data_IF_121088165862
#
_entry.id   IF_121088165862
#
_cell.length_a   1.000
_cell.length_b   1.000
_cell.length_c   1.000
_cell.angle_alpha   90.00
_cell.angle_beta   90.00
_cell.angle_gamma   90.00
#
_symmetry.space_group_name_H-M   'P 1'
#
loop_
_entity.id
_entity.type
_entity.pdbx_description
1 polymer ?
#
# COMPACT_ATOMS: atom_id res chain seq x y z
N UNK A 1 96.68 -20.82 13.44
CA UNK A 1 95.56 -21.46 12.14
C UNK A 1 94.87 -21.96 12.57
N UNK A 2 93.76 -21.58 12.78
CA UNK A 2 92.31 -22.47 13.47
C UNK A 2 92.27 -23.22 12.81
N UNK A 3 90.84 -24.54 13.19
CA UNK A 3 89.76 -24.12 12.91
C UNK A 3 88.71 -24.59 13.83
N UNK A 4 87.40 -23.68 14.00
CA UNK A 4 86.28 -23.71 14.97
C UNK A 4 86.16 -25.19 15.22
N UNK A 5 85.19 -25.58 16.51
CA UNK A 5 84.41 -26.13 16.96
C UNK A 5 83.74 -26.08 17.99
N UNK A 6 82.91 -25.23 18.22
CA UNK A 6 81.65 -24.64 19.53
C UNK A 6 80.70 -25.02 19.62
N UNK A 7 80.02 -25.27 19.89
CA UNK A 7 78.37 -25.42 20.14
C UNK A 7 77.47 -24.56 20.24
N UNK A 8 76.22 -24.52 20.17
CA UNK A 8 74.68 -24.40 20.92
C UNK A 8 75.38 -23.35 22.00
N UNK A 9 74.21 -22.08 22.23
CA UNK A 9 73.03 -22.31 22.94
C UNK A 9 71.91 -21.05 23.04
N UNK A 10 70.76 -21.58 22.87
CA UNK A 10 69.67 -21.17 23.48
C UNK A 10 69.01 -19.83 22.79
N UNK A 11 67.87 -19.63 22.27
CA UNK A 11 66.75 -18.74 21.92
C UNK A 11 65.71 -18.84 22.97
N UNK A 12 65.93 -17.53 23.52
CA UNK A 12 64.57 -17.18 24.39
C UNK A 12 63.83 -16.33 23.43
N UNK A 13 62.64 -16.66 23.48
CA UNK A 13 61.52 -16.30 22.86
C UNK A 13 60.31 -15.88 24.20
N UNK A 14 60.41 -14.22 23.47
CA UNK A 14 59.83 -13.23 24.41
C UNK A 14 58.00 -13.21 23.70
N UNK A 15 57.44 -14.10 24.34
CA UNK A 15 56.10 -14.20 24.23
C UNK A 15 54.87 -12.81 24.43
N UNK A 16 55.04 -11.86 23.24
CA UNK A 16 54.26 -10.83 23.53
C UNK A 16 52.85 -11.39 23.40
N UNK A 17 52.26 -11.17 24.68
CA UNK A 17 50.63 -11.48 24.91
C UNK A 17 50.22 -10.02 24.31
N UNK A 18 49.67 -9.68 23.40
CA UNK A 18 48.63 -8.24 22.68
C UNK A 18 47.50 -9.44 22.77
N UNK A 19 46.76 -8.56 24.30
CA UNK A 19 45.43 -8.37 24.33
C UNK A 19 44.49 -7.50 22.68
N UNK A 20 44.55 -8.45 22.29
CA UNK A 20 43.19 -7.55 21.52
C UNK A 20 42.55 -7.43 21.69
N UNK A 21 41.87 -6.41 22.08
CA UNK A 21 40.33 -5.76 22.64
C UNK A 21 39.41 -6.11 21.46
N UNK A 22 38.83 -7.07 21.05
CA UNK A 22 37.61 -7.20 20.01
C UNK A 22 36.79 -6.28 20.38
N UNK A 23 36.63 -4.81 19.76
CA UNK A 23 35.02 -4.02 20.05
C UNK A 23 34.11 -5.06 19.58
N UNK A 24 33.41 -5.42 20.40
CA UNK A 24 31.78 -5.84 19.70
C UNK A 24 31.51 -4.62 19.11
N UNK A 25 31.23 -4.80 17.58
CA UNK A 25 30.43 -3.65 17.36
C UNK A 25 29.03 -4.05 17.30
N UNK A 26 28.36 -3.18 17.97
CA UNK A 26 26.88 -3.61 18.24
C UNK A 26 26.12 -4.12 16.68
N UNK A 27 25.26 -5.44 16.26
CA UNK A 27 24.50 -5.85 15.45
C UNK A 27 23.49 -4.73 15.55
N UNK A 28 23.48 -3.69 14.80
CA UNK A 28 21.88 -3.08 14.51
C UNK A 28 20.62 -4.36 13.98
N UNK A 29 20.04 -4.18 14.54
CA UNK A 29 18.78 -5.04 14.46
C UNK A 29 18.08 -4.76 12.48
N UNK A 30 18.63 -5.86 11.93
CA UNK A 30 17.80 -5.45 10.94
C UNK A 30 16.70 -4.92 10.64
N UNK A 31 16.14 -3.76 10.15
CA UNK A 31 14.45 -3.80 10.10
C UNK A 31 13.93 -4.39 8.91
N UNK A 32 12.71 -5.19 9.07
CA UNK A 32 12.02 -5.87 8.75
C UNK A 32 10.63 -5.70 8.42
N UNK A 33 9.72 -6.23 7.47
CA UNK A 33 8.44 -6.06 6.71
C UNK A 33 7.68 -7.35 7.09
N UNK A 34 6.31 -7.00 7.60
CA UNK A 34 5.50 -7.90 6.32
C UNK A 34 4.22 -6.55 6.47
N UNK A 35 3.04 -7.55 5.54
CA UNK A 35 2.03 -6.97 5.06
C UNK A 35 1.47 -7.56 4.17
N UNK A 36 -0.15 -7.15 4.17
CA UNK A 36 -0.72 -8.21 3.39
C UNK A 36 -2.02 -7.63 3.00
N UNK A 37 -2.84 -7.47 1.89
CA UNK A 37 -3.77 -7.04 1.60
C UNK A 37 -4.75 -8.44 0.67
N UNK A 38 -5.87 -7.90 0.92
CA UNK A 38 -6.88 -8.42 0.19
C UNK A 38 -8.34 -8.04 -0.46
N UNK A 39 -8.75 -8.25 -1.63
CA UNK A 39 -10.24 -7.69 -1.73
C UNK A 39 -11.03 -8.78 -0.91
N UNK A 40 -11.20 -9.32 -0.34
CA UNK A 40 -12.60 -10.28 0.21
C UNK A 40 -11.89 -11.86 0.97
N UNK A 41 -12.53 -11.64 1.88
CA UNK A 41 -12.26 -12.95 2.65
C UNK A 41 -13.52 -13.42 2.70
N UNK A 42 -13.64 -14.78 2.04
CA UNK A 42 -15.23 -15.49 2.67
C UNK A 42 -14.63 -16.41 3.80
N UNK A 43 -15.89 -16.71 4.85
CA UNK A 43 -15.62 -17.57 5.36
C UNK A 43 -17.29 -18.12 6.24
N UNK A 44 -17.96 -18.75 5.22
CA UNK A 44 -19.28 -18.98 5.32
C UNK A 44 -20.37 -20.05 5.23
N UNK A 45 -19.64 -21.34 6.10
CA UNK A 45 -19.74 -22.49 6.27
C UNK A 45 -21.12 -23.39 6.15
N UNK A 46 -22.14 -22.02 6.50
CA UNK A 46 -23.27 -22.60 6.39
C UNK A 46 -23.77 -22.54 5.05
N UNK A 47 -23.31 -21.61 4.54
CA UNK A 47 -23.50 -21.78 3.11
C UNK A 47 -22.44 -22.49 2.38
N UNK A 48 -21.78 -23.43 2.61
CA UNK A 48 -20.85 -24.27 2.12
C UNK A 48 -19.49 -23.60 1.60
N UNK A 49 -19.32 -21.81 1.64
CA UNK A 49 -18.14 -20.97 1.38
C UNK A 49 -16.96 -21.21 2.05
N UNK A 50 -15.67 -20.98 1.77
CA UNK A 50 -14.87 -20.95 2.54
C UNK A 50 -14.03 -21.33 3.60
N UNK A 51 -12.91 -21.74 4.30
CA UNK A 51 -12.09 -20.25 3.83
C UNK A 51 -11.50 -19.72 2.43
N UNK A 52 -11.96 -19.05 1.99
CA UNK A 52 -11.28 -18.49 0.90
C UNK A 52 -11.13 -17.39 0.32
N UNK A 53 -9.78 -16.40 0.00
CA UNK A 53 -9.32 -15.21 -0.12
C UNK A 53 -9.41 -14.67 -2.16
N UNK A 54 -9.99 -13.41 -1.55
CA UNK A 54 -10.11 -12.75 -3.30
C UNK A 54 -9.07 -11.47 -3.58
N UNK A 55 -8.20 -11.35 -4.69
CA UNK A 55 -7.63 -10.46 -4.47
C UNK A 55 -6.07 -10.64 -3.47
N UNK A 56 -5.76 -11.55 -3.45
CA UNK A 56 -4.82 -11.40 -2.10
C UNK A 56 -3.63 -10.92 -2.77
N UNK A 57 -2.79 -10.28 -2.22
CA UNK A 57 -1.46 -10.00 -2.51
C UNK A 57 -0.85 -11.00 -2.01
N UNK A 58 -0.98 -12.22 -0.84
CA UNK A 58 -0.05 -13.05 -0.15
C UNK A 58 1.26 -11.86 0.89
N UNK A 59 2.05 -12.40 1.63
CA UNK A 59 2.61 -11.85 2.41
C UNK A 59 4.04 -11.27 2.15
N UNK A 60 3.99 -10.14 2.32
CA UNK A 60 5.42 -9.24 2.21
C UNK A 60 6.50 -10.03 2.70
N UNK A 61 7.61 -10.24 2.00
CA UNK A 61 9.19 -10.73 2.58
C UNK A 61 9.76 -10.06 3.35
N UNK A 62 10.06 -10.39 4.64
CA UNK A 62 10.82 -9.56 5.70
C UNK A 62 11.88 -8.55 5.01
N UNK A 63 12.28 -8.66 3.69
CA UNK A 63 13.40 -7.57 3.08
C UNK A 63 12.49 -6.62 2.28
N UNK A 64 11.21 -6.89 3.06
CA UNK A 64 10.36 -5.99 2.43
C UNK A 64 10.33 -5.91 0.67
N UNK A 65 9.44 -4.52 0.02
CA UNK A 65 9.90 -4.92 -1.65
C UNK A 65 8.20 -4.59 -1.93
N UNK A 66 7.53 -5.48 -2.82
CA UNK A 66 6.49 -4.84 -3.14
C UNK A 66 5.29 -6.05 -3.81
N UNK A 67 4.25 -6.48 -3.11
CA UNK A 67 3.44 -7.21 -3.91
C UNK A 67 1.85 -6.58 -3.84
N UNK A 68 0.65 -7.53 -5.10
CA UNK A 68 -0.11 -6.42 -5.75
C UNK A 68 -1.15 -7.68 -6.16
N UNK A 69 -2.46 -7.61 -6.11
CA UNK A 69 -3.20 -8.60 -6.46
C UNK A 69 -4.19 -7.99 -7.37
N UNK A 70 -5.15 -8.12 -8.20
CA UNK A 70 -6.52 -7.59 -8.87
C UNK A 70 -6.96 -8.60 -9.36
N UNK A 71 -8.26 -8.58 -9.09
CA UNK A 71 -9.99 -9.67 -9.66
C UNK A 71 -10.66 -8.40 -10.23
N UNK A 72 -10.56 -8.02 -11.63
CA UNK A 72 -12.20 -6.96 -12.14
C UNK A 72 -12.88 -7.21 -11.47
N UNK A 73 -13.57 -8.81 -11.61
CA UNK A 73 -15.32 -8.89 -11.06
C UNK A 73 -14.77 -10.87 -9.85
N UNK A 74 -15.55 -10.78 -8.66
CA UNK A 74 -15.80 -12.04 -7.96
C UNK A 74 -17.31 -12.05 -8.07
N UNK A 75 -17.99 -13.16 -8.05
CA UNK A 75 -19.39 -13.72 -7.99
C UNK A 75 -19.46 -14.92 -7.15
N UNK A 76 -19.73 -15.51 -6.06
CA UNK A 76 -20.04 -16.20 -4.97
C UNK A 76 -21.32 -16.11 -5.12
N UNK A 77 -21.96 -17.06 -5.35
CA UNK A 77 -23.85 -17.00 -6.01
C UNK A 77 -24.03 -17.55 -4.07
N UNK A 78 -25.24 -16.39 -3.28
CA UNK A 78 -25.66 -15.87 -2.32
C UNK A 78 -24.83 -15.42 -1.37
N UNK A 79 -22.92 -15.37 -1.72
CA UNK A 79 -22.82 -14.63 -0.07
C UNK A 79 -21.77 -13.31 -1.14
N UNK A 80 -21.17 -12.97 -2.21
CA UNK A 80 -20.67 -11.78 -2.49
C UNK A 80 -20.58 -11.84 -4.03
N UNK A 81 -20.90 -10.72 -4.79
CA UNK A 81 -20.82 -9.66 -5.92
C UNK A 81 -19.84 -8.69 -5.63
N UNK A 82 -18.94 -8.36 -6.08
CA UNK A 82 -17.91 -7.05 -6.25
C UNK A 82 -17.49 -7.04 -7.38
N UNK A 83 -16.95 -5.85 -8.07
CA UNK A 83 -16.23 -5.37 -9.15
C UNK A 83 -14.70 -4.61 -8.55
N UNK A 84 -14.00 -5.05 -9.45
CA UNK A 84 -12.52 -4.01 -9.52
C UNK A 84 -11.48 -4.21 -7.58
N UNK A 85 -11.51 -5.63 -7.68
CA UNK A 85 -10.76 -5.73 -6.84
C UNK A 85 -8.89 -5.64 -6.85
N UNK A 86 -8.46 -4.41 -5.83
CA UNK A 86 -6.94 -4.42 -5.98
C UNK A 86 -6.76 -3.81 -5.26
N UNK A 87 -5.44 -5.06 -4.59
CA UNK A 87 -5.01 -5.08 -3.20
C UNK A 87 -3.17 -4.89 -3.52
N UNK A 88 -2.86 -4.20 -2.26
CA UNK A 88 -1.04 -3.90 -2.57
C UNK A 88 -0.28 -3.78 -0.98
N UNK A 89 0.50 -4.20 -1.16
CA UNK A 89 1.44 -4.32 0.04
C UNK A 89 3.08 -3.83 -0.26
N UNK A 90 3.82 -3.14 0.63
CA UNK A 90 4.98 -2.46 0.32
C UNK A 90 5.38 -1.95 1.54
N UNK A 91 6.85 -2.59 1.60
CA UNK A 91 8.00 -2.22 2.41
C UNK A 91 9.35 -1.55 2.57
N UNK A 92 9.21 -0.48 2.67
CA UNK A 92 11.35 0.06 2.70
C UNK A 92 11.06 0.91 3.45
N UNK A 93 12.22 1.48 3.77
CA UNK A 93 12.79 2.36 4.52
C UNK A 93 11.75 2.35 6.22
N UNK A 94 11.79 1.12 6.43
CA UNK A 94 11.16 1.61 7.77
C UNK A 94 9.60 2.40 8.04
N UNK A 95 9.17 1.71 6.66
CA UNK A 95 7.64 1.86 6.42
C UNK A 95 7.10 0.87 5.60
N UNK A 96 5.93 0.44 6.22
CA UNK A 96 5.37 -0.51 5.25
C UNK A 96 4.14 -0.13 5.39
N UNK A 97 3.22 -0.23 4.13
CA UNK A 97 2.04 0.02 3.71
C UNK A 97 1.24 -0.96 2.74
N UNK A 98 0.05 -1.22 3.21
CA UNK A 98 -0.57 -1.87 2.65
C UNK A 98 -2.34 -1.12 1.96
N UNK A 99 -3.09 -1.30 1.09
CA UNK A 99 -4.21 -0.85 0.61
C UNK A 99 -5.17 -2.12 -0.11
N UNK A 100 -6.13 -2.14 0.19
CA UNK A 100 -7.10 -2.72 -0.73
C UNK A 100 -8.49 -1.92 -0.75
N UNK A 101 -8.66 -2.28 -2.05
CA UNK A 101 -10.18 -1.55 -2.49
C UNK A 101 -10.67 -2.38 -3.51
N UNK A 102 -12.29 -1.98 -3.39
CA UNK A 102 -13.53 -2.76 -4.70
C UNK A 102 -14.68 -2.10 -4.51
N UNK A 103 -15.10 -1.91 -5.56
CA UNK A 103 -16.42 -1.29 -6.39
C UNK A 103 -17.19 -2.11 -6.16
N UNK A 104 -18.85 -1.92 -5.72
CA UNK A 104 -19.89 -2.13 -5.99
C UNK A 104 -20.27 -3.73 -5.24
N UNK A 105 -19.83 -3.55 -3.92
CA UNK A 105 -19.96 -4.68 -2.87
C UNK A 105 -21.18 -5.13 -2.93
N UNK A 106 -21.87 -6.11 -2.65
CA UNK A 106 -23.08 -6.78 -2.24
C UNK A 106 -22.75 -7.90 -1.68
N UNK A 107 -22.49 -7.98 -0.29
CA UNK A 107 -22.93 -8.92 0.21
C UNK A 107 -24.06 -10.04 0.71
N UNK A 108 -23.82 -11.26 1.10
CA UNK A 108 -25.50 -11.76 1.15
C UNK A 108 -26.66 -11.08 0.84
N UNK A 109 -26.79 -11.02 -0.32
CA UNK A 109 -27.83 -10.62 -1.23
C UNK A 109 -29.22 -10.99 -1.20
N UNK A 110 -30.13 -10.39 -0.40
CA UNK A 110 -31.50 -11.03 -0.11
C UNK A 110 -31.65 -10.90 1.23
N UNK A 111 -30.43 -11.52 1.98
CA UNK A 111 -30.49 -12.13 3.44
C UNK A 111 -30.73 -10.55 4.22
N UNK A 112 -31.53 -10.81 5.46
CA UNK A 112 -31.36 -9.95 6.48
C UNK A 112 -30.25 -9.02 7.05
N UNK A 113 -29.24 -9.73 7.09
CA UNK A 113 -27.72 -9.22 7.49
C UNK A 113 -27.10 -8.66 5.74
N UNK A 114 -27.60 -8.75 4.86
CA UNK A 114 -27.10 -7.97 3.94
C UNK A 114 -26.42 -6.68 3.91
N UNK A 115 -25.16 -6.51 3.48
CA UNK A 115 -24.24 -5.43 3.33
C UNK A 115 -23.81 -4.45 1.94
N UNK A 116 -24.64 -3.88 1.26
CA UNK A 116 -23.95 -2.77 0.51
C UNK A 116 -23.57 -1.64 0.14
N UNK A 117 -22.20 -1.64 -0.42
CA UNK A 117 -21.62 -0.34 -0.87
C UNK A 117 -21.27 -0.24 -2.07
N UNK A 118 -21.25 1.30 -2.72
CA UNK A 118 -20.66 1.42 -4.11
C UNK A 118 -19.19 1.32 -4.27
N UNK A 119 -18.79 2.19 -3.16
CA UNK A 119 -16.93 1.69 -3.14
C UNK A 119 -16.61 1.21 -1.56
N UNK A 120 -15.73 0.55 -1.54
CA UNK A 120 -14.94 -0.25 -0.27
C UNK A 120 -13.07 0.33 -0.01
N UNK A 121 -12.24 0.78 0.96
CA UNK A 121 -11.22 0.48 0.54
C UNK A 121 -10.90 0.78 2.27
N UNK A 122 -9.39 -0.21 2.52
CA UNK A 122 -8.86 -0.35 3.64
C UNK A 122 -7.42 0.59 3.27
N UNK A 123 -6.91 1.03 4.00
CA UNK A 123 -5.60 1.94 4.22
C UNK A 123 -4.80 1.49 5.98
N UNK A 124 -3.70 1.00 5.37
CA UNK A 124 -2.79 0.75 6.89
C UNK A 124 -1.48 0.84 6.69
N UNK A 125 -0.92 1.62 7.45
CA UNK A 125 0.19 2.29 7.42
C UNK A 125 1.08 1.89 8.84
N UNK A 126 2.38 1.27 8.70
CA UNK A 126 3.04 0.84 9.71
C UNK A 126 4.70 1.69 9.86
N UNK A 127 4.76 2.27 10.72
CA UNK A 127 6.36 2.91 10.76
C UNK A 127 7.13 2.90 11.72
N UNK A 128 8.25 2.97 11.82
CA UNK A 128 8.89 2.33 13.03
C UNK A 128 8.27 3.93 14.43
N UNK A 129 7.91 4.68 13.85
CA UNK A 129 7.37 5.68 14.99
C UNK A 129 5.87 5.61 15.17
N UNK A 130 5.24 4.57 14.90
CA UNK A 130 3.54 4.12 14.99
C UNK A 130 3.34 3.78 13.83
N UNK A 131 1.56 3.67 13.86
CA UNK A 131 0.83 3.17 12.66
C UNK A 131 -0.20 3.98 12.59
N UNK A 132 -0.70 4.58 11.20
CA UNK A 132 -2.09 4.43 10.80
C UNK A 132 -2.47 3.50 10.28
N UNK A 133 -4.31 3.57 10.65
CA UNK A 133 -5.60 2.84 10.05
C UNK A 133 -6.26 4.14 8.87
N UNK A 134 -7.27 3.86 7.85
CA UNK A 134 -8.21 4.33 8.07
C UNK A 134 -9.22 3.56 6.66
N UNK A 135 -9.79 4.13 6.45
CA UNK A 135 -10.92 3.25 5.58
C UNK A 135 -11.93 4.29 5.00
N UNK A 136 -11.73 4.00 3.65
CA UNK A 136 -13.18 4.87 2.65
C UNK A 136 -14.70 4.11 2.20
N UNK A 137 -15.60 4.16 2.80
CA UNK A 137 -16.95 3.44 2.11
C UNK A 137 -18.24 4.21 1.67
N UNK A 138 -18.24 4.54 0.57
CA UNK A 138 -19.13 5.17 -0.11
C UNK A 138 -20.62 4.63 -0.22
N UNK A 139 -22.03 4.54 0.24
CA UNK A 139 -23.27 4.23 -0.14
C UNK A 139 -23.35 2.87 0.83
N UNK A 140 -22.93 2.87 1.70
CA UNK A 140 -23.09 1.58 2.76
C UNK A 140 -24.38 1.48 3.32
N UNK A 141 -24.94 0.61 2.85
CA UNK A 141 -26.45 -0.33 3.48
C UNK A 141 -26.13 -1.10 4.61
N UNK A 142 -26.52 -1.68 5.94
CA UNK A 142 -26.47 -2.46 5.99
C UNK A 142 -28.30 -3.31 6.45
N UNK A 143 -28.29 -4.29 6.43
CA UNK A 143 -29.78 -4.93 6.99
C UNK A 143 -30.97 -4.25 6.05
N UNK A 144 -30.59 -3.04 4.63
CA UNK A 144 -31.06 -2.05 3.53
C UNK A 144 -31.43 -1.16 4.59
N UNK A 145 -30.78 -0.78 5.55
CA UNK A 145 -30.45 0.75 6.18
C UNK A 145 -29.54 1.69 6.10
N UNK A 146 -29.36 2.73 5.75
CA UNK A 146 -28.38 3.49 5.03
C UNK A 146 -27.94 3.26 6.93
N UNK A 147 -26.38 3.08 6.51
CA UNK A 147 -25.03 3.90 7.38
C UNK A 147 -24.80 5.14 7.38
N UNK A 148 -24.70 5.62 8.33
CA UNK A 148 -23.84 7.09 8.30
C UNK A 148 -22.47 6.71 9.33
N UNK A 149 -21.17 6.58 8.38
CA UNK A 149 -19.90 6.78 8.68
C UNK A 149 -19.60 7.91 9.71
N UNK A 150 -18.65 7.59 10.43
CA UNK A 150 -17.97 8.61 10.80
C UNK A 150 -16.49 8.37 10.53
N UNK A 151 -15.89 9.67 9.81
CA UNK A 151 -14.78 9.49 8.85
C UNK A 151 -13.43 9.49 9.76
N UNK A 152 -13.81 9.50 11.22
CA UNK A 152 -12.68 9.53 12.11
C UNK A 152 -12.72 8.51 13.05
N UNK A 153 -13.77 8.20 13.54
CA UNK A 153 -14.18 6.84 14.52
C UNK A 153 -13.60 5.21 14.06
N UNK A 154 -12.58 4.35 14.18
CA UNK A 154 -12.11 3.76 13.91
C UNK A 154 -13.50 2.49 15.05
N UNK A 155 -13.36 1.12 14.59
CA UNK A 155 -14.16 -0.22 15.06
C UNK A 155 -15.79 0.93 15.70
N UNK A 156 -16.58 1.28 14.24
CA UNK A 156 -17.88 1.66 14.77
C UNK A 156 -18.54 0.54 14.16
N UNK A 157 -19.09 -0.11 15.74
CA UNK A 157 -19.91 -1.45 14.95
C UNK A 157 -21.27 -0.97 15.40
N UNK A 158 -22.36 -1.73 13.84
CA UNK A 158 -23.60 -1.82 13.96
C UNK A 158 -24.31 -3.15 14.37
N UNK A 159 -25.25 -3.53 14.44
CA UNK A 159 -25.60 -4.52 15.12
C UNK A 159 -27.28 -4.46 14.74
N UNK A 160 -27.54 -5.61 13.49
CA UNK A 160 -29.15 -6.17 13.78
C UNK A 160 -28.83 -7.55 14.67
N UNK A 161 -29.62 -7.09 15.96
CA UNK A 161 -29.98 -7.69 17.18
C UNK A 161 -30.84 -9.54 16.83
N UNK A 162 -29.37 -9.93 17.76
CA UNK A 162 -29.84 -11.60 17.22
C UNK A 162 -29.47 -12.03 15.63
N UNK A 163 -28.95 -11.28 14.69
CA UNK A 163 -29.05 -11.86 13.44
C UNK A 163 -26.92 -11.34 13.08
N UNK A 164 -27.19 -10.32 12.96
CA UNK A 164 -25.28 -9.45 12.70
C UNK A 164 -25.26 -8.86 13.41
N UNK A 165 -23.46 -8.54 13.13
CA UNK A 165 -22.70 -7.53 13.79
C UNK A 165 -21.83 -7.20 12.52
N UNK A 166 -22.22 -5.86 11.85
CA UNK A 166 -21.02 -5.27 10.81
C UNK A 166 -19.63 -4.11 11.86
N UNK A 167 -18.89 -4.69 11.69
CA UNK A 167 -17.85 -3.38 12.23
C UNK A 167 -17.29 -2.63 10.69
N UNK A 168 -17.41 -1.73 10.90
CA UNK A 168 -16.78 -0.29 10.12
C UNK A 168 -15.70 -0.02 10.23
N UNK A 169 -14.34 0.38 9.62
CA UNK A 169 -13.10 1.02 9.80
C UNK A 169 -12.55 0.08 11.03
N UNK A 170 -12.83 -1.06 11.10
CA UNK A 170 -11.81 -2.11 12.20
C UNK A 170 -10.32 -2.36 12.33
N UNK A 171 -9.76 -1.91 13.53
CA UNK A 171 -8.58 -1.32 13.33
C UNK A 171 -8.17 -1.96 14.75
N UNK A 172 -7.09 -2.92 14.47
CA UNK A 172 -6.31 -3.54 15.08
C UNK A 172 -5.02 -3.86 15.48
N UNK A 173 -4.34 -3.20 16.35
CA UNK A 173 -2.50 -2.72 16.48
C UNK A 173 -1.85 -3.23 17.71
N UNK A 174 -0.78 -3.85 17.19
CA UNK A 174 0.00 -4.24 18.03
C UNK A 174 1.49 -3.56 18.07
N UNK A 175 1.74 -2.96 19.12
CA UNK A 175 2.60 -1.73 19.44
C UNK A 175 3.59 -2.70 20.54
N UNK A 176 4.67 -2.35 20.77
CA UNK A 176 5.98 -2.91 21.25
C UNK A 176 6.92 -3.81 21.24
N UNK A 177 7.84 -3.70 22.19
CA UNK A 177 9.28 -4.78 21.30
C UNK A 177 9.94 -4.80 19.85
N UNK A 178 9.51 -3.53 19.70
CA UNK A 178 10.65 -2.89 18.63
C UNK A 178 9.49 -3.49 17.17
N UNK A 179 8.10 -4.01 17.41
CA UNK A 179 7.29 -3.91 16.19
C UNK A 179 5.88 -2.82 16.32
N UNK A 180 5.44 -2.86 15.30
CA UNK A 180 4.39 -2.16 14.60
C UNK A 180 3.81 -2.81 13.61
N UNK A 181 2.68 -2.92 14.40
CA UNK A 181 1.96 -3.84 13.11
C UNK A 181 0.27 -3.37 13.19
N UNK A 182 -0.24 -3.04 12.23
CA UNK A 182 -1.44 -2.14 11.85
C UNK A 182 -2.53 -3.37 11.71
N UNK A 183 -3.61 -4.23 11.35
CA UNK A 183 -4.79 -4.65 10.27
C UNK A 183 -6.01 -3.24 10.29
N UNK A 184 -6.27 -3.68 9.11
CA UNK A 184 -7.75 -2.36 9.33
C UNK A 184 -8.37 -3.40 8.24
N UNK A 185 -9.44 -3.44 8.32
CA UNK A 185 -10.42 -3.92 7.56
C UNK A 185 -12.20 -2.76 7.63
N UNK A 186 -12.01 -2.99 6.32
CA UNK A 186 -12.94 -1.54 5.72
C UNK A 186 -14.36 -2.10 6.57
N UNK A 187 -14.92 -3.19 6.23
CA UNK A 187 -15.72 -3.86 6.54
C UNK A 187 -16.03 -5.29 7.38
N UNK A 188 -16.22 -5.70 8.56
CA UNK A 188 -16.10 -7.01 8.94
C UNK A 188 -17.57 -7.26 9.10
N UNK A 189 -18.58 -8.63 8.70
CA UNK A 189 -19.25 -8.87 8.82
C UNK A 189 -19.33 -10.32 9.58
N UNK A 190 -20.00 -10.23 10.80
CA UNK A 190 -19.81 -11.58 11.51
C UNK A 190 -21.48 -11.90 11.85
N UNK A 191 -21.93 -13.26 11.24
CA UNK A 191 -23.15 -13.66 11.57
C UNK A 191 -23.83 -14.20 12.88
N UNK A 192 -24.64 -13.64 14.03
CA UNK A 192 -24.15 -13.90 15.37
C UNK A 192 -24.39 -15.34 15.84
N UNK A 193 -25.37 -15.89 15.01
CA UNK A 193 -25.75 -17.18 15.29
C UNK A 193 -24.90 -18.19 15.04
N UNK A 194 -24.35 -18.15 13.93
CA UNK A 194 -23.00 -19.51 13.17
C UNK A 194 -22.13 -19.15 13.61
N UNK A 195 -21.66 -17.75 13.73
CA UNK A 195 -19.97 -17.01 13.48
C UNK A 195 -19.13 -16.97 12.29
N UNK A 196 -20.20 -17.15 10.97
CA UNK A 196 -19.76 -16.86 9.55
C UNK A 196 -19.50 -15.72 9.17
N UNK A 197 -17.77 -15.32 9.15
CA UNK A 197 -17.51 -14.11 8.58
C UNK A 197 -17.40 -13.86 7.32
N UNK A 198 -17.69 -12.52 6.90
CA UNK A 198 -17.14 -11.95 5.63
C UNK A 198 -16.54 -10.60 6.06
N UNK A 199 -15.06 -10.44 5.37
CA UNK A 199 -13.90 -9.21 5.62
C UNK A 199 -13.91 -8.64 4.10
N UNK A 200 -14.72 -7.39 3.72
CA UNK A 200 -14.10 -6.73 2.65
C UNK A 200 -13.21 -5.81 2.51
N UNK A 201 -12.13 -5.69 2.04
CA UNK A 201 -11.29 -5.18 1.92
C UNK A 201 -10.45 -5.03 3.24
N UNK A 202 -9.44 -5.71 3.15
CA UNK A 202 -8.30 -5.58 4.37
C UNK A 202 -6.50 -5.26 4.11
N UNK A 203 -6.41 -4.42 4.78
CA UNK A 203 -4.85 -4.07 4.70
C UNK A 203 -3.83 -4.18 5.90
N UNK A 204 -3.29 -5.12 6.24
CA UNK A 204 -2.50 -4.98 7.42
C UNK A 204 -0.86 -4.57 6.59
N UNK A 205 -0.07 -3.66 7.69
CA UNK A 205 0.92 -3.38 7.63
C UNK A 205 1.97 -3.89 8.90
N UNK A 206 3.04 -4.24 8.81
CA UNK A 206 4.26 -4.55 10.20
C UNK A 206 5.57 -3.99 9.66
N UNK A 207 6.24 -3.24 11.14
CA UNK A 207 7.39 -3.17 10.78
C UNK A 207 8.17 -3.19 11.74
N UNK A 208 9.23 -4.37 11.79
CA UNK A 208 9.86 -4.96 12.95
C UNK A 208 11.50 -4.47 13.15
N UNK A 209 12.23 -4.35 14.32
CA UNK A 209 13.88 -3.97 14.54
C UNK A 209 14.01 -2.86 14.30
N UNK A 210 13.46 -1.74 14.73
CA UNK A 210 13.63 -0.21 14.67
C UNK A 210 14.92 0.34 15.80
N UNK A 211 16.11 0.33 15.89
CA UNK A 211 16.52 1.39 15.66
C UNK A 211 17.84 2.13 14.41
N UNK A 212 17.50 3.37 14.26
CA UNK A 212 18.53 3.61 12.87
C UNK A 212 18.03 3.47 11.64
N UNK A 213 17.44 4.35 10.71
CA UNK A 213 17.19 3.96 9.32
C UNK A 213 18.35 3.24 8.53
N UNK A 214 17.66 2.06 8.06
CA UNK A 214 18.42 1.97 6.92
C UNK A 214 19.03 3.27 5.88
N UNK A 215 20.16 2.95 5.04
CA UNK A 215 20.34 3.87 4.09
C UNK A 215 19.12 4.04 2.78
N UNK A 216 18.90 5.58 2.60
CA UNK A 216 17.66 5.27 1.26
C UNK A 216 18.22 4.77 0.44
N UNK A 217 17.63 3.69 0.09
CA UNK A 217 17.01 2.93 -1.26
C UNK A 217 17.50 4.01 -2.49
N UNK A 218 18.06 3.37 -3.40
CA UNK A 218 18.51 4.19 -4.75
C UNK A 218 17.35 4.13 -5.33
N UNK A 219 16.31 5.47 -5.67
CA UNK A 219 15.27 5.66 -6.38
C UNK A 219 14.22 5.09 -6.47
N UNK A 220 13.22 5.42 -4.88
CA UNK A 220 12.07 4.35 -5.24
C UNK A 220 11.37 5.87 -6.01
N UNK A 221 10.30 5.27 -6.63
CA UNK A 221 9.43 6.74 -7.04
C UNK A 221 8.11 5.58 -7.55
N UNK A 222 7.11 5.39 -7.13
CA UNK A 222 6.17 4.77 -7.12
C UNK A 222 4.80 5.18 -6.66
N UNK A 223 3.75 4.86 -7.23
CA UNK A 223 2.18 5.48 -6.61
C UNK A 223 1.77 4.07 -6.64
N UNK A 224 0.81 4.58 -6.01
CA UNK A 224 -0.60 3.48 -5.54
C UNK A 224 -1.23 4.24 -5.48
N UNK A 225 -2.67 3.60 -5.98
CA UNK A 225 -4.04 4.81 -5.71
C UNK A 225 -5.45 3.77 -6.27
N UNK A 226 -6.60 4.12 -5.77
CA UNK A 226 -7.70 3.43 -5.84
C UNK A 226 -8.98 4.61 -5.83
N UNK A 227 -9.88 4.74 -6.31
CA UNK A 227 -11.09 5.55 -6.47
C UNK A 227 -12.12 5.52 -7.75
N UNK A 228 -12.40 6.37 -7.85
CA UNK A 228 -13.45 6.84 -8.91
C UNK A 228 -13.60 8.23 -8.87
N UNK A 229 -14.12 8.56 -10.52
CA UNK A 229 -13.76 9.92 -10.58
C UNK A 229 -15.01 9.93 -11.27
N UNK A 230 -16.48 11.53 -11.12
CA UNK A 230 -17.21 11.31 -12.13
C UNK A 230 -17.19 11.10 -13.39
N UNK A 231 -18.05 10.60 -14.24
CA UNK A 231 -18.09 10.10 -15.81
C UNK A 231 -18.91 9.97 -16.31
N UNK A 232 -19.97 11.45 -17.11
CA UNK A 232 -21.28 12.12 -17.37
C UNK A 232 -22.30 11.52 -16.10
N UNK A 233 -23.10 11.08 -15.72
CA UNK A 233 -23.86 10.67 -14.92
C UNK A 233 -23.41 9.28 -13.68
N UNK A 234 -22.42 8.78 -14.16
CA UNK A 234 -22.00 7.70 -13.72
C UNK A 234 -20.89 7.99 -13.16
N UNK A 235 -20.24 6.92 -12.66
CA UNK A 235 -18.71 6.50 -11.98
C UNK A 235 -17.59 5.80 -12.56
N UNK A 236 -16.71 6.12 -12.49
CA UNK A 236 -15.70 5.23 -13.56
C UNK A 236 -14.44 5.26 -12.80
N UNK A 237 -14.65 3.67 -12.12
CA UNK A 237 -13.83 3.11 -10.63
C UNK A 237 -12.51 3.11 -11.32
N UNK A 238 -11.55 2.87 -10.94
CA UNK A 238 -9.92 2.55 -10.99
C UNK A 238 -9.43 1.93 -9.50
N UNK A 239 -8.27 1.21 -9.88
CA UNK A 239 -7.07 0.92 -8.66
C UNK A 239 -5.95 0.55 -9.20
N UNK A 240 -4.74 1.00 -9.38
CA UNK A 240 -3.63 0.71 -9.50
C UNK A 240 -2.54 1.19 -8.68
N UNK A 241 -1.36 0.10 -9.42
CA UNK A 241 -0.17 0.69 -8.98
C UNK A 241 1.00 0.98 -9.64
N UNK A 242 1.61 1.85 -9.80
CA UNK A 242 2.52 2.00 -10.90
C UNK A 242 4.00 2.56 -10.83
N UNK A 243 4.96 2.24 -10.92
CA UNK A 243 6.83 2.99 -11.05
C UNK A 243 7.84 2.28 -10.81
N UNK A 244 8.65 2.60 -10.30
CA UNK A 244 9.88 2.39 -10.03
C UNK A 244 9.86 1.43 -8.44
N UNK A 245 10.06 0.28 -8.02
CA UNK A 245 9.77 -0.56 -7.16
C UNK A 245 11.59 -0.15 -6.70
N UNK A 246 11.69 -0.33 -4.75
CA UNK A 246 13.72 0.08 -4.49
C UNK A 246 14.42 -0.87 -5.54
N UNK A 247 15.24 -0.50 -5.70
CA UNK A 247 16.83 -1.46 -6.47
C UNK A 247 16.31 -1.64 -7.64
N UNK A 248 14.64 -1.25 -8.52
CA UNK A 248 14.17 -1.54 -9.86
C UNK A 248 14.72 -0.36 -10.68
N UNK A 249 15.41 -0.85 -11.78
CA UNK A 249 15.47 0.28 -13.12
C UNK A 249 14.52 0.26 -13.99
N UNK A 250 13.63 -0.71 -13.98
CA UNK A 250 12.34 -0.71 -14.68
C UNK A 250 11.03 -0.37 -14.20
N UNK A 251 10.34 0.43 -14.27
CA UNK A 251 8.92 0.48 -13.72
C UNK A 251 7.99 -0.81 -14.20
N UNK A 252 7.00 -0.93 -13.29
CA UNK A 252 5.98 -1.64 -13.38
C UNK A 252 4.80 -1.26 -13.16
N UNK A 253 3.70 -1.71 -13.54
CA UNK A 253 2.16 -1.14 -13.68
C UNK A 253 1.30 -2.63 -13.39
N UNK A 254 0.31 -2.19 -12.83
CA UNK A 254 -0.75 -2.65 -12.50
C UNK A 254 -2.16 -1.79 -12.26
N UNK A 255 -2.91 -1.69 -13.90
CA UNK A 255 -3.74 -0.58 -13.94
C UNK A 255 -4.85 -1.62 -14.47
N UNK A 256 -6.34 -0.82 -13.47
CA UNK A 256 -7.80 -1.53 -13.92
C UNK A 256 -8.40 -0.42 -13.80
N UNK A 257 -9.22 -0.08 -14.92
CA UNK A 257 -10.79 1.19 -15.12
C UNK A 257 -11.93 0.47 -15.63
N UNK A 258 -13.00 0.85 -14.98
CA UNK A 258 -13.83 0.60 -15.31
C UNK A 258 -14.92 1.83 -15.31
N UNK A 259 -15.20 1.79 -16.55
CA UNK A 259 -16.38 3.18 -16.73
C UNK A 259 -18.12 2.75 -16.89
N UNK A 260 -18.72 2.63 -15.73
CA UNK A 260 -20.15 2.61 -15.37
C UNK A 260 -21.29 3.14 -16.14
N UNK A 261 -20.71 4.29 -16.92
CA UNK A 261 -21.31 4.94 -17.90
C UNK A 261 -21.45 4.01 -19.42
N UNK A 262 -20.58 3.34 -19.23
CA UNK A 262 -20.11 2.49 -21.13
C UNK A 262 -20.39 0.85 -20.79
N UNK A 263 -19.42 0.24 -19.38
CA UNK A 263 -19.53 -0.56 -19.03
C UNK A 263 -17.90 -0.77 -19.60
N UNK A 264 -17.20 0.08 -19.82
CA UNK A 264 -15.93 -0.54 -20.39
C UNK A 264 -15.08 -0.83 -19.52
N UNK A 265 -14.24 -1.48 -19.55
CA UNK A 265 -13.30 -2.38 -18.59
C UNK A 265 -12.03 -2.36 -19.64
N UNK A 266 -10.94 -0.93 -19.18
CA UNK A 266 -9.49 -1.24 -19.56
C UNK A 266 -8.79 -1.64 -18.13
N UNK A 267 -7.59 -2.46 -18.63
CA UNK A 267 -6.23 -3.07 -18.14
C UNK A 267 -5.07 -2.35 -19.08
N UNK A 268 -4.38 -2.22 -18.13
CA UNK A 268 -2.53 -1.99 -18.72
C UNK A 268 -1.93 -2.80 -18.88
N UNK A 269 -1.58 -3.20 -19.95
CA UNK A 269 -0.79 -4.81 -20.28
C UNK A 269 0.93 -4.43 -20.28
N UNK A 270 1.25 -3.25 -20.20
CA UNK A 270 2.80 -3.31 -20.51
C UNK A 270 2.64 -1.13 -19.76
N UNK A 271 4.27 -1.00 -19.66
CA UNK A 271 4.42 -0.10 -19.44
C UNK A 271 5.32 0.37 -20.08
N UNK A 272 5.52 1.37 -20.64
CA UNK A 272 7.02 2.11 -21.90
C UNK A 272 7.23 3.46 -21.49
N UNK A 273 6.00 4.18 -20.66
CA UNK A 273 6.48 5.88 -20.00
C UNK A 273 6.43 5.66 -18.65
N UNK A 274 7.22 5.82 -17.86
CA UNK A 274 6.92 6.47 -16.52
C UNK A 274 7.96 7.49 -16.08
N UNK A 275 7.30 9.07 -16.24
CA UNK A 275 8.28 10.10 -15.93
C UNK A 275 7.07 11.23 -15.34
N UNK A 276 7.76 12.02 -14.25
CA UNK A 276 6.88 12.91 -13.45
C UNK A 276 6.47 13.70 -14.59
N UNK A 277 5.12 13.95 -14.55
CA UNK A 277 4.10 14.59 -15.09
C UNK A 277 4.38 16.12 -14.82
N UNK A 278 2.91 17.10 -14.97
CA UNK A 278 3.10 18.56 -15.23
C UNK A 278 3.73 19.24 -13.69
N UNK A 279 3.47 18.16 -12.74
CA UNK A 279 3.77 18.68 -11.32
C UNK A 279 4.47 18.15 -10.86
N UNK A 280 5.73 18.28 -9.82
CA UNK A 280 6.38 17.19 -9.61
C UNK A 280 5.49 15.64 -8.19
N UNK A 281 3.96 16.11 -7.78
CA UNK A 281 3.35 15.29 -7.53
C UNK A 281 2.85 13.97 -8.73
N UNK A 282 2.79 14.76 -10.14
CA UNK A 282 2.02 13.96 -10.79
C UNK A 282 3.11 13.20 -11.43
N UNK A 283 2.48 11.64 -11.66
CA UNK A 283 3.18 10.62 -12.68
C UNK A 283 2.61 10.76 -13.62
N UNK A 284 3.14 10.93 -15.20
CA UNK A 284 2.48 10.66 -16.40
C UNK A 284 2.95 9.16 -17.20
N UNK A 285 2.22 8.33 -17.30
CA UNK A 285 2.09 6.50 -17.66
C UNK A 285 1.47 6.56 -19.04
N UNK A 286 2.70 5.83 -20.07
CA UNK A 286 2.01 5.24 -20.97
C UNK A 286 2.40 3.96 -21.42
N UNK A 287 1.16 3.09 -22.14
CA UNK A 287 1.59 1.38 -22.78
C UNK A 287 0.76 0.77 -23.62
N UNK A 288 1.02 -0.29 -23.57
CA UNK A 288 -0.62 -1.01 -23.95
C UNK A 288 -1.43 -1.57 -22.88
N UNK A 289 -2.81 -1.57 -23.58
CA UNK A 289 -3.79 -1.78 -22.82
C UNK A 289 -4.19 -2.96 -23.54
N UNK A 290 -5.48 -3.63 -23.14
CA UNK A 290 -6.76 -4.40 -23.13
C UNK A 290 -7.68 -3.56 -22.68
N UNK A 291 -8.88 -3.33 -23.93
CA UNK A 291 -10.23 -2.87 -23.27
C UNK A 291 -11.26 -4.03 -23.33
N UNK A 292 -12.02 -4.63 -22.49
CA UNK A 292 -12.80 -4.92 -22.47
C UNK A 292 -12.35 -6.79 -23.04
N UNK A 293 -11.10 -7.46 -22.89
CA UNK A 293 -10.45 -7.99 -22.48
C UNK A 293 -9.82 -8.45 -23.96
N UNK A 294 -10.34 -7.34 -24.82
CA UNK A 294 -9.22 -7.29 -25.88
C UNK A 294 -8.14 -6.83 -26.24
N UNK A 295 -7.03 -7.26 -26.59
CA UNK A 295 -5.59 -6.42 -26.80
C UNK A 295 -5.75 -5.45 -28.46
N UNK A 296 -4.39 -4.84 -27.87
CA UNK A 296 -3.97 -4.09 -29.23
C UNK A 296 -4.23 -2.32 -29.18
N UNK A 297 -4.52 -1.99 -27.80
CA UNK A 297 -4.80 -0.38 -27.71
C UNK A 297 -3.81 -0.01 -26.57
N UNK A 298 -3.63 1.34 -26.49
CA UNK A 298 -2.89 2.23 -25.95
C UNK A 298 -3.23 2.68 -24.80
N UNK A 299 -2.45 3.28 -23.76
CA UNK A 299 -2.94 4.35 -22.76
C UNK A 299 -1.93 5.03 -22.36
N UNK A 300 -2.37 6.53 -22.15
CA UNK A 300 -1.93 7.46 -21.35
C UNK A 300 -2.44 8.20 -20.33
N UNK A 301 -2.26 8.08 -19.12
CA UNK A 301 -2.70 8.39 -17.90
C UNK A 301 -1.32 8.94 -17.25
N UNK A 302 -2.20 10.13 -16.46
CA UNK A 302 -2.10 11.35 -15.29
C UNK A 302 -2.60 10.80 -14.31
N UNK A 303 -1.27 10.74 -12.70
CA UNK A 303 -2.22 10.12 -11.86
C UNK A 303 -1.42 11.39 -11.08
N UNK A 304 -2.50 12.04 -10.06
CA UNK A 304 -1.32 12.87 -9.30
C UNK A 304 -2.22 13.11 -7.40
N UNK A 305 -1.16 12.84 -6.68
CA UNK A 305 -1.18 12.80 -5.36
C UNK A 305 -0.97 14.79 -4.36
N UNK A 306 -2.31 15.22 -4.44
CA UNK A 306 -2.32 16.50 -4.13
C UNK A 306 -2.61 16.39 -2.52
N UNK A 307 -2.12 15.94 -1.76
CA UNK A 307 -2.22 15.47 -0.25
C UNK A 307 -3.26 15.10 0.16
N UNK A 308 -3.39 14.89 1.29
CA UNK A 308 -3.98 13.91 2.02
C UNK A 308 -5.16 15.06 2.98
N UNK A 309 -6.60 14.38 3.54
CA UNK A 309 -7.19 12.91 2.72
C UNK A 309 -7.25 13.57 0.71
N UNK A 310 -6.96 12.17 0.34
CA UNK A 310 -7.07 11.97 -0.84
C UNK A 310 -7.78 12.72 -2.16
N UNK A 311 -9.22 13.87 -1.55
CA UNK A 311 -9.78 14.20 -1.89
C UNK A 311 -9.48 15.22 -3.28
N UNK A 312 -7.94 15.97 -3.25
CA UNK A 312 -7.51 16.84 -3.94
C UNK A 312 -6.60 16.08 -5.19
N UNK A 313 -6.43 14.54 -4.94
CA UNK A 313 -5.95 14.21 -6.25
C UNK A 313 -7.02 13.85 -7.43
N UNK A 314 -5.92 13.45 -8.46
CA UNK A 314 -6.65 13.62 -9.43
C UNK A 314 -6.24 12.90 -10.46
N UNK A 315 -6.95 12.22 -11.50
CA UNK A 315 -6.68 11.37 -12.51
C UNK A 315 -7.14 11.63 -13.66
N UNK A 316 -6.53 11.53 -14.84
CA UNK A 316 -6.85 11.72 -16.23
C UNK A 316 -5.95 10.67 -16.86
N UNK A 317 -7.02 10.30 -18.29
CA UNK A 317 -6.60 9.19 -18.79
C UNK A 317 -7.12 9.31 -20.26
N UNK A 318 -6.71 8.92 -20.84
CA UNK A 318 -6.33 9.30 -22.21
C UNK A 318 -6.55 7.81 -23.30
N UNK A 319 -7.18 7.01 -23.90
CA UNK A 319 -7.36 5.35 -24.69
C UNK A 319 -6.96 6.55 -26.21
N UNK A 320 -6.19 4.84 -27.34
CA UNK A 320 -6.23 4.90 -28.59
C UNK A 320 -7.72 5.01 -28.98
N UNK A 321 -8.18 4.31 -27.97
CA UNK A 321 -9.94 3.91 -29.21
C UNK A 321 -11.09 5.70 -29.21
N UNK A 322 -10.17 7.00 -28.40
CA UNK A 322 -10.56 8.15 -28.96
C UNK A 322 -11.50 8.29 -27.29
N UNK A 323 -11.48 7.43 -26.57
CA UNK A 323 -12.08 7.37 -24.86
C UNK A 323 -11.07 8.67 -24.23
N UNK A 324 -11.74 9.41 -23.70
CA UNK A 324 -11.02 9.98 -22.53
C UNK A 324 -11.77 10.75 -21.57
N UNK A 325 -11.49 10.60 -20.19
CA UNK A 325 -11.94 11.28 -19.02
C UNK A 325 -10.63 11.41 -17.71
N UNK A 326 -11.07 11.91 -16.92
CA UNK A 326 -10.28 13.20 -15.30
C UNK A 326 -10.87 14.00 -15.12
N UNK A 327 -10.28 14.57 -13.75
CA UNK A 327 -10.90 15.02 -12.75
C UNK A 327 -10.42 14.45 -11.60
N UNK A 328 -11.05 15.74 -10.18
CA UNK A 328 -10.56 15.12 -8.96
C UNK A 328 -11.56 13.63 -8.71
N UNK A 329 -10.63 13.42 -7.97
CA UNK A 329 -11.19 11.90 -7.19
C UNK A 329 -12.57 12.56 -6.22
N UNK A 330 -13.93 11.87 -6.79
CA UNK A 330 -14.99 12.15 -5.93
C UNK A 330 -15.24 10.99 -4.94
N UNK A 331 -14.16 9.96 -4.93
CA UNK A 331 -13.53 8.82 -4.05
C UNK A 331 -12.65 8.61 -4.32
N UNK A 332 -11.89 8.39 -2.93
CA UNK A 332 -10.60 7.28 -2.89
C UNK A 332 -9.32 8.23 -2.82
N UNK A 333 -8.13 8.02 -2.99
CA UNK A 333 -6.62 8.52 -2.57
C UNK A 333 -5.26 7.69 -3.42
N UNK A 334 -4.37 8.60 -3.96
CA UNK A 334 -3.81 8.34 -4.74
C UNK A 334 -2.65 8.99 -4.06
N UNK A 335 -1.43 8.34 -3.75
CA UNK A 335 -0.33 8.28 -3.01
C UNK A 335 1.10 7.98 -3.63
N UNK A 336 1.67 9.44 -3.88
CA UNK A 336 2.97 8.98 -4.66
C UNK A 336 4.67 9.10 -3.58
N UNK A 337 5.06 7.56 -4.01
CA UNK A 337 5.88 6.86 -2.64
C UNK A 337 7.30 7.78 -2.93
N UNK A 338 8.14 8.64 -2.65
CA UNK A 338 9.25 9.48 -3.08
C UNK A 338 10.49 9.25 -2.22
N UNK A 339 11.14 8.39 -1.79
CA UNK A 339 12.66 8.39 -1.48
C UNK A 339 13.14 10.33 -2.00
N UNK A 340 14.21 11.33 -1.42
CA UNK A 340 14.89 11.82 -1.56
C UNK A 340 15.73 11.52 -2.64
N UNK A 341 15.35 12.38 -3.67
CA UNK A 341 16.41 11.52 -4.90
C UNK A 341 17.55 12.43 -5.40
N UNK A 342 18.88 12.33 -5.11
CA UNK A 342 19.92 13.21 -5.98
C UNK A 342 20.07 12.17 -7.28
N UNK A 343 19.17 13.26 -8.16
CA UNK A 343 19.43 12.70 -9.57
C UNK A 343 21.03 12.70 -9.77
N UNK A 344 21.85 11.69 -10.37
CA UNK A 344 23.18 12.02 -10.60
C UNK A 344 22.93 12.60 -12.02
N UNK A 345 23.78 13.99 -11.65
CA UNK A 345 23.95 15.20 -12.53
C UNK A 345 23.54 16.71 -12.03
N UNK A 346 22.68 16.55 -11.35
CA UNK A 346 21.52 18.08 -10.16
C UNK A 346 23.16 18.35 -9.40
N UNK A 347 23.55 19.83 -9.70
CA UNK A 347 24.89 20.58 -8.33
C UNK A 347 23.90 21.02 -7.44
N UNK A 348 24.30 20.65 -6.12
CA UNK A 348 23.90 20.89 -4.59
C UNK A 348 23.49 22.12 -4.94
N UNK A 349 21.92 22.36 -4.29
CA UNK A 349 21.37 23.69 -4.02
C UNK A 349 21.56 24.16 -2.95
N UNK A 350 22.15 25.33 -3.27
CA UNK A 350 22.61 25.76 -2.11
C UNK A 350 22.00 26.53 -0.80
N UNK A 351 21.72 25.46 0.11
CA UNK A 351 20.67 26.44 1.52
C UNK A 351 21.08 28.01 1.60
N UNK A 352 20.40 28.51 1.35
CA UNK A 352 20.68 29.79 1.95
C UNK A 352 21.26 29.76 3.28
N UNK A 353 22.26 30.09 3.99
CA UNK A 353 22.90 30.05 5.35
C UNK A 353 21.93 31.52 6.04
N UNK A 354 22.31 30.84 7.27
CA UNK A 354 20.82 32.01 8.37
C UNK A 354 21.84 33.41 8.18
N UNK A 355 21.19 34.35 8.46
CA UNK A 355 22.05 35.83 9.08
C UNK A 355 22.55 35.29 9.98
N UNK A 356 24.25 35.74 9.95
CA UNK A 356 24.51 35.76 11.31
C UNK A 356 24.11 37.08 12.40
N UNK A 357 23.89 36.79 13.54
CA UNK A 357 22.94 38.09 14.50
C UNK A 357 24.35 38.46 14.83
N UNK A 358 24.55 39.47 14.52
CA UNK A 358 25.14 40.25 15.78
C UNK A 358 24.79 40.96 16.66
N UNK A 359 25.93 40.80 18.08
CA UNK A 359 25.40 41.34 19.22
C UNK A 359 25.03 42.20 19.38
N UNK A 360 23.21 42.79 19.77
CA UNK A 360 23.18 44.05 20.19
C UNK A 360 24.47 44.31 21.77
N UNK A 361 24.95 45.66 21.10
CA UNK A 361 25.41 46.33 22.48
C UNK A 361 24.56 46.22 23.00
N UNK A 362 24.36 46.81 24.29
CA UNK A 362 23.79 47.41 25.65
C UNK A 362 24.51 48.38 26.53
N UNK A 363 23.67 48.98 27.19
CA UNK A 363 23.72 50.61 26.66
C UNK A 363 24.59 51.11 26.55
#
# INVERSE_FOLDING_TARGET
MKPQNQDRQFALACLLLVFGLAWATPVQAEVTYSGRAFGAFLNVPTLGVGPITFSDTGELPPSGGFQSAELATVGVPGVLTASLLVASTSGANGVARSAASLADVVVLPGNPAAVTASFVRAESEATCNGVRGTTEVADVTFGGQAITVDPFAPNQSFEIPGVARLVINEQTTTSGGGVQDITVNALHLTLLLTGDEVIISSAQSDVKGCPGCPPIPACLDFMTGGGFINVGSSRANFGFNAGFKPNSSTPEIHFNYIDHNTGMHMKAASISVYVTGDTPMTRHMEGDAEIDGVSGFTYSIDAADNGEPGRSDTLRISLSNGYSAGGTLAGGNIQLHKPACRQAGSPPSEHPKPPKDHPKGKP
#
